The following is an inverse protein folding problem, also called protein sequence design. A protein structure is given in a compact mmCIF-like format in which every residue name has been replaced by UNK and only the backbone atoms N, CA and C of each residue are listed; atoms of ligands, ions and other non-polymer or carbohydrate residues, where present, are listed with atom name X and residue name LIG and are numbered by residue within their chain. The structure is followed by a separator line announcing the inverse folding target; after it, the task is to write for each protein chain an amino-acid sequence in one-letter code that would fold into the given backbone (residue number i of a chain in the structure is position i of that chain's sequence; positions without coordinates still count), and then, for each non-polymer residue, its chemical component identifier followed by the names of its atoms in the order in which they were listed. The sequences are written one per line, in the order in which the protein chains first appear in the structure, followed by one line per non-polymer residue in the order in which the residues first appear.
data_IF_293593812684
#
_entry.id   IF_293593812684
#
_cell.length_a   1.000
_cell.length_b   1.000
_cell.length_c   1.000
_cell.angle_alpha   90.00
_cell.angle_beta   90.00
_cell.angle_gamma   90.00
#
_symmetry.space_group_name_H-M   'P 1'
#
loop_
_entity.id
_entity.type
_entity.pdbx_description
1 polymer ?
#
# COMPACT_ATOMS: atom_id res chain seq x y z
N UNK A 1 9.99 10.83 -22.97
CA UNK A 1 11.12 10.71 -22.75
C UNK A 1 12.26 9.59 -22.00
N UNK A 2 10.89 8.68 -22.21
CA UNK A 2 11.04 6.67 -21.29
C UNK A 2 11.26 5.96 -22.72
N UNK A 3 11.00 6.42 -23.82
CA UNK A 3 10.90 5.46 -25.06
C UNK A 3 12.35 5.08 -25.35
N UNK A 4 13.54 6.25 -24.97
CA UNK A 4 14.73 6.28 -25.45
C UNK A 4 15.71 4.97 -24.92
N UNK A 5 14.93 4.42 -24.04
CA UNK A 5 15.63 3.51 -23.08
C UNK A 5 14.58 2.13 -23.03
N UNK A 6 13.84 1.33 -23.76
CA UNK A 6 13.42 0.85 -23.81
C UNK A 6 12.82 0.18 -22.79
N UNK A 7 12.25 0.98 -21.86
CA UNK A 7 11.45 1.70 -20.49
C UNK A 7 10.21 0.71 -20.74
N UNK A 8 9.62 -0.37 -20.58
CA UNK A 8 7.73 -0.28 -20.25
C UNK A 8 7.36 1.04 -19.18
N UNK A 9 7.05 1.65 -19.91
CA UNK A 9 6.09 3.06 -19.10
C UNK A 9 5.26 2.19 -17.97
N UNK A 10 5.46 2.97 -16.74
CA UNK A 10 4.69 2.59 -15.71
C UNK A 10 3.32 2.75 -15.69
N UNK A 11 2.80 1.56 -15.30
CA UNK A 11 0.81 2.52 -15.29
C UNK A 11 1.12 3.68 -14.67
N UNK A 12 0.18 4.77 -15.17
CA UNK A 12 -0.38 5.84 -14.97
C UNK A 12 -1.39 6.20 -14.29
N UNK A 13 -1.34 6.00 -13.08
CA UNK A 13 -2.84 6.24 -11.76
C UNK A 13 -2.93 7.45 -11.07
N UNK A 14 -2.54 8.98 -11.79
CA UNK A 14 -2.54 10.29 -11.82
C UNK A 14 -3.52 10.73 -12.50
N UNK A 15 -4.11 11.66 -11.88
CA UNK A 15 -4.46 13.14 -12.09
C UNK A 15 -4.10 13.67 -13.50
N UNK A 16 -2.65 13.76 -14.16
CA UNK A 16 -1.49 13.66 -14.34
C UNK A 16 -2.15 13.56 -16.26
N UNK A 17 -3.04 12.61 -16.54
CA UNK A 17 -3.67 12.40 -17.45
C UNK A 17 -4.32 13.73 -18.06
N UNK A 18 -5.13 14.24 -17.41
CA UNK A 18 -5.50 15.42 -18.06
C UNK A 18 -4.75 17.11 -18.58
N UNK A 19 -3.57 16.44 -18.35
CA UNK A 19 -2.32 17.52 -19.19
C UNK A 19 -2.11 17.34 -20.11
N UNK A 20 -2.53 18.40 -21.09
CA UNK A 20 -2.44 18.76 -22.59
C UNK A 20 -0.70 18.84 -22.62
N UNK A 21 0.08 19.32 -21.37
CA UNK A 21 1.74 20.28 -22.03
C UNK A 21 1.74 18.29 -21.64
N UNK A 22 1.77 17.43 -20.90
CA UNK A 22 2.14 15.89 -20.60
C UNK A 22 2.19 15.07 -21.51
N UNK A 23 0.96 15.11 -22.25
CA UNK A 23 1.01 14.65 -23.27
C UNK A 23 1.98 15.50 -24.84
N UNK A 24 1.92 16.68 -24.73
CA UNK A 24 3.06 16.80 -25.54
C UNK A 24 4.62 16.71 -25.62
N UNK A 25 5.05 16.89 -23.99
CA UNK A 25 6.19 16.38 -23.83
C UNK A 25 6.54 14.85 -23.83
N UNK A 26 5.40 13.57 -24.08
CA UNK A 26 5.48 12.63 -23.95
C UNK A 26 6.02 12.03 -22.59
N UNK A 27 4.98 12.74 -21.72
CA UNK A 27 5.14 11.97 -20.20
C UNK A 27 3.71 11.25 -20.37
N UNK A 28 2.56 11.56 -20.68
CA UNK A 28 1.38 10.80 -20.60
C UNK A 28 1.07 10.45 -22.34
N UNK A 29 0.83 8.88 -22.28
CA UNK A 29 0.23 8.40 -23.98
C UNK A 29 -1.14 8.86 -24.11
N UNK A 30 -1.32 9.30 -23.51
CA UNK A 30 -3.26 9.72 -23.90
C UNK A 30 -3.42 11.25 -24.06
N UNK A 31 -4.48 11.12 -25.17
CA UNK A 31 -4.72 12.86 -25.73
C UNK A 31 -5.41 12.99 -24.50
N UNK A 32 -5.74 13.90 -23.68
CA UNK A 32 -6.60 14.48 -22.83
C UNK A 32 -8.28 15.61 -23.66
N UNK A 33 -7.90 15.75 -24.99
CA UNK A 33 -9.08 16.42 -25.36
C UNK A 33 -10.08 14.89 -26.25
N UNK A 34 -9.62 14.15 -26.46
CA UNK A 34 -10.10 12.88 -26.91
C UNK A 34 -11.05 12.31 -26.12
N UNK A 35 -10.65 12.16 -24.77
CA UNK A 35 -11.33 11.90 -23.67
C UNK A 35 -11.54 12.66 -22.82
N UNK A 36 -11.75 13.59 -22.86
CA UNK A 36 -12.69 14.54 -22.34
C UNK A 36 -12.28 15.27 -20.67
N UNK A 37 -10.64 15.24 -20.30
CA UNK A 37 -10.06 15.08 -18.92
C UNK A 37 -9.49 16.61 -19.26
N UNK A 38 -10.12 16.69 -17.78
CA UNK A 38 -10.02 18.19 -17.42
C UNK A 38 -8.96 18.17 -16.70
N UNK A 39 -8.09 19.10 -17.09
CA UNK A 39 -7.04 20.17 -16.63
C UNK A 39 -7.41 20.34 -15.26
N UNK A 40 -7.64 21.21 -15.00
CA UNK A 40 -8.42 21.74 -13.67
C UNK A 40 -8.39 20.23 -12.13
N UNK A 41 -8.23 19.42 -12.59
CA UNK A 41 -8.65 18.28 -11.83
C UNK A 41 -7.02 17.47 -11.07
N UNK A 42 -6.15 18.06 -12.14
CA UNK A 42 -4.37 17.97 -12.09
C UNK A 42 -3.92 19.00 -11.26
N UNK A 43 -4.15 20.38 -11.76
CA UNK A 43 -4.00 21.50 -11.08
C UNK A 43 -4.67 22.41 -11.19
N UNK A 44 -5.43 23.00 -10.00
CA UNK A 44 -6.45 24.10 -10.08
C UNK A 44 -5.56 25.55 -9.47
N UNK A 45 -6.05 26.44 -10.28
CA UNK A 45 -5.17 27.98 -9.62
C UNK A 45 -5.85 28.36 -8.72
N UNK A 46 -7.17 28.00 -8.11
CA UNK A 46 -7.64 28.57 -7.11
C UNK A 46 -7.93 27.84 -5.92
N UNK A 47 -6.74 26.62 -6.47
CA UNK A 47 -6.74 26.11 -4.58
C UNK A 47 -4.91 25.63 -4.77
N UNK A 48 -3.86 26.67 -4.19
CA UNK A 48 -3.01 25.99 -3.79
C UNK A 48 -2.96 24.39 -3.62
N UNK A 49 -2.50 23.99 -4.25
CA UNK A 49 -2.01 22.39 -4.49
C UNK A 49 -0.90 22.19 -4.96
N UNK A 50 0.14 21.35 -4.86
CA UNK A 50 1.28 21.20 -5.33
C UNK A 50 0.81 20.18 -5.86
N UNK A 51 1.14 19.93 -7.32
CA UNK A 51 1.02 19.26 -8.72
C UNK A 51 1.80 18.08 -8.53
N UNK A 52 1.37 17.15 -8.18
CA UNK A 52 1.72 15.66 -8.22
C UNK A 52 1.33 14.85 -9.52
N UNK A 53 2.57 13.99 -10.10
CA UNK A 53 1.86 13.36 -11.65
C UNK A 53 2.15 12.08 -10.96
N UNK A 54 2.43 11.28 -9.82
CA UNK A 54 2.30 10.13 -9.10
C UNK A 54 2.94 9.23 -10.24
N UNK A 55 4.37 9.48 -10.31
CA UNK A 55 4.84 8.64 -11.24
C UNK A 55 5.79 7.42 -10.47
N UNK A 56 5.31 6.29 -11.11
CA UNK A 56 5.72 4.68 -10.53
C UNK A 56 6.31 3.91 -11.30
N UNK A 57 7.37 3.35 -11.08
CA UNK A 57 7.85 2.57 -12.20
C UNK A 57 8.28 1.05 -11.67
N UNK A 58 8.13 0.09 -12.18
CA UNK A 58 7.79 -1.33 -12.14
C UNK A 58 9.15 -1.75 -11.04
N UNK A 59 9.12 -2.48 -10.52
CA UNK A 59 9.83 -2.61 -9.18
C UNK A 59 11.16 -3.57 -9.53
N UNK A 60 11.16 -4.07 -10.46
CA UNK A 60 12.31 -4.67 -11.36
C UNK A 60 13.27 -3.76 -11.58
N UNK A 61 12.83 -2.59 -12.72
CA UNK A 61 14.08 -1.59 -12.98
C UNK A 61 14.22 -0.63 -12.04
N UNK A 62 13.90 -0.94 -10.83
CA UNK A 62 14.13 0.38 -9.86
C UNK A 62 15.50 0.75 -9.99
N UNK A 63 16.86 0.11 -9.78
CA UNK A 63 17.57 0.23 -9.02
C UNK A 63 18.20 1.36 -10.50
N UNK A 64 17.67 0.87 -11.83
CA UNK A 64 18.75 1.43 -13.01
C UNK A 64 17.79 3.33 -12.37
N UNK A 65 16.56 3.34 -12.40
CA UNK A 65 16.07 4.39 -12.22
C UNK A 65 16.57 5.34 -11.33
N UNK A 66 17.03 4.28 -9.87
CA UNK A 66 18.02 5.01 -8.77
C UNK A 66 19.07 5.81 -9.44
N UNK A 67 20.01 4.99 -10.09
CA UNK A 67 21.72 5.07 -10.50
C UNK A 67 20.91 6.41 -11.38
N UNK A 68 20.09 6.42 -12.35
CA UNK A 68 20.35 7.44 -13.28
C UNK A 68 19.90 9.00 -12.70
N UNK A 69 18.93 8.91 -11.38
CA UNK A 69 18.80 9.95 -11.07
C UNK A 69 19.74 10.51 -10.21
N UNK A 70 20.58 9.53 -9.30
CA UNK A 70 21.78 9.81 -8.60
C UNK A 70 22.86 10.22 -9.22
N UNK A 71 22.88 9.76 -10.50
CA UNK A 71 23.95 10.74 -11.41
C UNK A 71 23.52 11.78 -12.31
N UNK A 72 22.31 12.05 -12.26
CA UNK A 72 21.78 13.05 -12.69
C UNK A 72 21.71 14.63 -11.92
N UNK A 73 21.34 14.23 -10.39
CA UNK A 73 21.42 15.24 -9.48
C UNK A 73 22.13 15.08 -8.51
N UNK A 74 22.91 13.82 -7.74
CA UNK A 74 23.68 13.41 -7.32
C UNK A 74 23.45 12.72 -6.15
N UNK A 75 24.39 11.21 -5.97
CA UNK A 75 23.63 10.62 -4.82
C UNK A 75 23.15 11.17 -3.66
N UNK A 76 23.88 12.20 -3.14
CA UNK A 76 23.56 13.08 -2.18
C UNK A 76 22.63 13.44 -2.34
N UNK A 77 21.49 13.51 -3.00
CA UNK A 77 20.16 14.40 -3.17
C UNK A 77 19.09 13.72 -3.37
N UNK A 78 19.44 12.09 -3.57
CA UNK A 78 18.27 11.23 -4.14
C UNK A 78 18.46 10.20 -2.41
N UNK A 79 17.29 9.78 -2.00
CA UNK A 79 17.04 9.28 -1.19
C UNK A 79 15.85 8.17 -1.35
N UNK A 80 15.15 7.07 -0.81
CA UNK A 80 14.30 6.04 -0.83
C UNK A 80 13.78 6.74 0.16
N UNK A 81 12.19 6.54 0.32
CA UNK A 81 10.99 6.88 1.71
C UNK A 81 11.20 5.48 2.02
N UNK A 82 10.56 5.11 2.95
CA UNK A 82 10.56 4.11 4.24
C UNK A 82 8.72 3.99 3.96
N UNK A 83 8.49 2.67 4.44
CA UNK A 83 7.47 2.13 4.75
C UNK A 83 7.51 1.32 5.82
N UNK A 84 6.21 1.61 6.90
CA UNK A 84 5.98 1.22 7.66
C UNK A 84 5.15 -0.30 7.97
N UNK A 85 5.55 -0.89 8.81
CA UNK A 85 4.46 -2.51 8.77
C UNK A 85 3.97 -1.89 9.86
N UNK A 86 2.39 -2.08 9.46
CA UNK A 86 1.44 -2.34 11.22
C UNK A 86 1.04 -3.68 11.20
N UNK A 87 0.54 -4.17 12.75
CA UNK A 87 0.19 -4.84 13.00
C UNK A 87 -1.61 -4.87 12.44
N UNK A 88 -1.42 -6.02 11.43
CA UNK A 88 -2.96 -6.19 10.67
C UNK A 88 -3.56 -7.35 12.05
N UNK A 89 -4.92 -6.88 12.16
CA UNK A 89 -5.76 -7.68 12.66
C UNK A 89 -5.55 -8.95 12.81
N UNK A 90 -5.34 -9.79 11.44
CA UNK A 90 -4.58 -11.13 11.37
C UNK A 90 -3.26 -11.70 12.03
N UNK A 91 -2.43 -11.01 11.81
CA UNK A 91 -0.93 -10.64 12.26
C UNK A 91 -1.12 -10.58 13.74
N UNK A 92 -1.78 -9.95 14.18
CA UNK A 92 -1.73 -9.55 15.74
C UNK A 92 -1.92 -10.71 16.89
N UNK A 93 -3.20 -11.18 15.91
CA UNK A 93 -3.94 -12.22 16.62
C UNK A 93 -2.80 -13.58 16.69
N UNK A 94 -2.10 -14.08 15.76
CA UNK A 94 -1.35 -14.69 15.44
C UNK A 94 -0.13 -14.35 16.80
N UNK A 95 0.31 -13.15 16.51
CA UNK A 95 1.86 -13.01 17.18
C UNK A 95 1.35 -13.04 19.02
N UNK A 96 0.48 -12.48 19.09
CA UNK A 96 -0.01 -12.44 20.52
C UNK A 96 -0.42 -13.56 21.30
N UNK A 97 -0.68 -14.46 20.48
CA UNK A 97 -1.09 -16.21 20.85
C UNK A 97 0.53 -16.58 21.14
N UNK A 98 1.52 -16.55 19.96
CA UNK A 98 2.53 -17.01 20.06
C UNK A 98 3.75 -16.62 21.39
N UNK A 99 3.32 -15.17 21.42
CA UNK A 99 3.91 -14.56 22.71
C UNK A 99 3.48 -15.06 24.11
N UNK A 100 2.32 -15.49 24.32
CA UNK A 100 1.27 -15.81 25.03
C UNK A 100 1.52 -17.24 25.42
N UNK A 101 2.37 -17.71 24.39
CA UNK A 101 2.64 -19.43 24.71
C UNK A 101 1.17 -20.66 24.48
N UNK A 102 0.07 -19.70 23.80
CA UNK A 102 -1.10 -20.31 23.47
C UNK A 102 -0.77 -21.27 21.77
N UNK A 103 -1.79 -22.30 22.25
CA UNK A 103 -1.74 -23.17 21.39
C UNK A 103 -1.59 -22.56 19.85
N UNK A 104 -1.05 -23.09 18.88
CA UNK A 104 -1.03 -22.38 17.04
C UNK A 104 -2.45 -22.71 16.60
N UNK A 105 -3.09 -24.09 16.88
CA UNK A 105 -4.19 -24.73 16.38
C UNK A 105 -5.64 -23.56 16.69
N UNK A 106 -5.21 -22.80 17.84
CA UNK A 106 -6.51 -22.03 18.43
C UNK A 106 -5.94 -20.29 17.88
N UNK A 107 -4.65 -20.26 17.54
CA UNK A 107 -4.40 -18.84 16.85
C UNK A 107 -4.78 -18.82 15.56
N UNK A 108 -4.60 -20.46 15.03
CA UNK A 108 -4.67 -19.99 13.35
C UNK A 108 -6.54 -20.45 13.04
N UNK A 109 -7.23 -20.75 13.94
CA UNK A 109 -8.60 -20.61 14.21
C UNK A 109 -9.54 -19.67 14.09
N UNK A 110 -9.11 -18.88 15.11
CA UNK A 110 -9.10 -17.44 15.71
C UNK A 110 -8.74 -16.48 13.91
N UNK A 111 -7.41 -16.53 13.89
CA UNK A 111 -6.73 -15.57 12.28
C UNK A 111 -7.94 -15.97 10.96
N UNK A 112 -8.69 -17.39 10.88
CA UNK A 112 -9.47 -17.85 10.11
C UNK A 112 -10.52 -17.58 9.78
N UNK A 113 -11.63 -16.81 11.49
CA UNK A 113 -12.69 -16.53 11.47
C UNK A 113 -13.10 -15.03 10.78
N UNK A 114 -11.23 -14.21 10.87
CA UNK A 114 -11.43 -12.77 10.74
C UNK A 114 -11.53 -12.37 8.97
N UNK A 115 -12.32 -12.14 8.35
CA UNK A 115 -12.34 -11.71 6.75
C UNK A 115 -11.26 -10.91 6.35
N UNK A 116 -11.04 -11.07 4.86
CA UNK A 116 -9.65 -11.01 4.65
C UNK A 116 -10.17 -9.36 3.32
N UNK A 117 -10.32 -8.64 4.53
CA UNK A 117 -10.37 -7.10 4.29
C UNK A 117 -9.55 -6.27 3.86
N UNK A 118 -8.99 -5.43 3.01
CA UNK A 118 -8.46 -4.35 3.32
C UNK A 118 -8.96 -3.28 4.41
N UNK A 119 -8.44 -2.63 5.40
CA UNK A 119 -8.94 -1.86 6.50
C UNK A 119 -9.63 -2.59 7.31
N UNK A 120 -9.43 -4.42 7.19
CA UNK A 120 -10.02 -4.81 8.44
C UNK A 120 -9.72 -4.42 9.85
N UNK A 121 -10.69 -4.19 11.00
CA UNK A 121 -10.36 -4.23 12.35
C UNK A 121 -10.37 -5.48 13.19
N UNK A 122 -10.23 -5.47 14.07
CA UNK A 122 -10.90 -6.89 15.46
C UNK A 122 -12.20 -6.25 15.47
N UNK A 123 -12.35 -5.01 15.71
CA UNK A 123 -13.82 -4.75 16.00
C UNK A 123 -14.73 -4.80 15.15
N UNK A 124 -14.49 -4.73 13.78
CA UNK A 124 -15.56 -4.83 12.44
C UNK A 124 -15.48 -6.51 12.66
N UNK A 125 -14.57 -7.14 12.44
CA UNK A 125 -14.70 -8.77 12.59
C UNK A 125 -15.15 -9.58 13.57
N UNK A 126 -15.65 -8.79 15.01
CA UNK A 126 -16.33 -9.18 15.88
C UNK A 126 -17.84 -8.87 15.41
N UNK A 127 -18.28 -7.84 14.80
CA UNK A 127 -19.67 -7.60 14.60
C UNK A 127 -20.33 -8.46 12.92
N UNK A 128 -19.14 -8.98 12.05
CA UNK A 128 -19.27 -9.56 11.07
C UNK A 128 -19.57 -11.17 11.00
N UNK A 129 -18.59 -11.35 12.15
CA UNK A 129 -18.29 -13.21 12.59
C UNK A 129 -19.54 -13.50 13.76
N UNK A 130 -20.42 -14.27 13.56
CA UNK A 130 -20.87 -14.36 15.30
C UNK A 130 -20.03 -15.51 15.54
N UNK A 131 -19.69 -16.71 14.47
CA UNK A 131 -18.47 -17.39 15.50
C UNK A 131 -17.65 -16.98 15.92
N UNK A 132 -16.79 -15.80 15.86
CA UNK A 132 -15.78 -15.46 16.54
C UNK A 132 -16.32 -14.84 17.90
N UNK A 133 -17.29 -14.02 18.11
CA UNK A 133 -18.18 -14.25 19.31
C UNK A 133 -18.49 -15.36 20.16
N UNK A 134 -18.66 -16.84 19.62
CA UNK A 134 -19.32 -17.59 20.51
C UNK A 134 -17.33 -18.06 20.68
N UNK A 135 -16.50 -18.04 19.88
CA UNK A 135 -15.70 -18.61 20.36
C UNK A 135 -14.92 -18.16 21.50
N UNK A 136 -15.08 -16.27 21.42
CA UNK A 136 -14.12 -15.90 22.34
C UNK A 136 -15.01 -16.21 23.92
N UNK A 137 -16.54 -16.02 24.15
CA UNK A 137 -17.07 -16.76 24.86
C UNK A 137 -16.92 -18.04 25.44
N UNK A 138 -16.86 -18.81 24.77
CA UNK A 138 -16.50 -20.61 25.53
C UNK A 138 -14.89 -20.72 25.52
N UNK A 139 -14.23 -19.99 24.92
CA UNK A 139 -12.38 -20.59 25.21
C UNK A 139 -12.04 -18.82 26.30
N UNK A 140 -11.53 -19.06 27.26
CA UNK A 140 -11.16 -18.22 27.91
C UNK A 140 -9.57 -17.86 27.29
N UNK A 141 -8.99 -18.31 26.85
CA UNK A 141 -7.55 -18.31 26.63
C UNK A 141 -7.80 -17.53 25.09
N UNK A 142 -9.08 -17.52 24.29
CA UNK A 142 -9.34 -17.09 23.13
C UNK A 142 -9.60 -15.12 23.53
N UNK A 143 -10.43 -15.15 24.50
CA UNK A 143 -10.48 -14.27 24.73
C UNK A 143 -9.22 -13.62 25.59
N UNK A 144 -8.75 -14.10 26.42
CA UNK A 144 -7.41 -13.67 27.07
C UNK A 144 -6.21 -13.06 25.06
N UNK A 145 -6.22 -13.48 24.65
CA UNK A 145 -5.33 -13.44 23.23
C UNK A 145 -5.98 -12.20 22.82
N UNK A 146 -7.45 -12.50 22.51
CA UNK A 146 -8.16 -11.06 22.23
C UNK A 146 -7.99 -9.79 22.38
N UNK A 147 -8.18 -9.69 24.17
CA UNK A 147 -8.15 -8.11 24.70
C UNK A 147 -6.74 -8.03 24.36
N UNK A 148 -5.27 -8.65 24.34
CA UNK A 148 -4.31 -8.09 24.15
C UNK A 148 -3.98 -7.82 22.87
N UNK A 149 -4.84 -8.43 21.70
CA UNK A 149 -4.82 -8.34 20.64
C UNK A 149 -5.33 -6.74 19.89
N UNK A 150 -6.59 -6.95 20.54
CA UNK A 150 -7.21 -5.33 20.35
C UNK A 150 -6.19 -4.17 20.81
N UNK A 151 -5.41 -4.26 22.12
CA UNK A 151 -4.50 -3.14 22.48
C UNK A 151 -2.79 -3.23 21.00
N UNK A 152 -3.24 -3.87 20.52
CA UNK A 152 -1.74 -3.97 19.76
C UNK A 152 -1.82 -3.96 18.69
N UNK A 153 -3.15 -4.22 17.94
CA UNK A 153 -4.07 -3.39 16.54
C UNK A 153 -3.59 -2.66 16.10
N UNK A 154 -2.91 -2.43 14.99
CA UNK A 154 -2.19 -1.30 14.20
C UNK A 154 -1.25 -0.54 14.80
N UNK A 155 -0.50 -1.44 15.58
CA UNK A 155 1.36 -0.95 16.07
C UNK A 155 1.88 -0.80 14.98
N UNK A 156 2.52 -0.02 14.65
CA UNK A 156 4.06 -0.22 14.09
C UNK A 156 4.67 -1.25 14.59
N UNK A 157 5.12 -2.33 13.37
CA UNK A 157 5.92 -3.66 13.61
C UNK A 157 7.32 -3.61 13.51
N UNK A 158 7.62 -3.12 11.96
CA UNK A 158 9.07 -2.81 11.69
C UNK A 158 9.32 -2.06 10.46
N UNK A 159 9.93 -1.46 10.37
CA UNK A 159 10.75 -0.59 9.29
C UNK A 159 10.99 -1.14 7.60
N UNK A 160 9.65 -1.35 6.41
CA UNK A 160 9.82 -1.70 5.12
C UNK A 160 10.89 -0.41 4.62
N UNK A 161 11.84 -1.76 3.98
CA UNK A 161 12.69 -0.93 2.76
C UNK A 161 11.94 -0.62 1.15
N UNK A 162 10.97 -0.95 1.11
CA UNK A 162 10.07 -1.17 0.29
C UNK A 162 9.41 -0.03 -0.16
N UNK A 163 9.55 1.31 -1.11
CA UNK A 163 8.76 2.25 -1.21
C UNK A 163 7.37 1.94 -1.98
N UNK A 164 6.73 3.04 -0.77
CA UNK A 164 4.77 2.23 -0.81
C UNK A 164 4.11 2.63 -2.16
N UNK A 165 5.00 2.79 -2.84
CA UNK A 165 4.36 2.79 -4.57
C UNK A 165 5.09 1.37 -5.12
N UNK A 166 4.06 -0.16 -4.59
CA UNK A 166 3.44 -1.43 -5.05
C UNK A 166 2.45 -1.85 -5.16
N UNK A 167 1.87 -1.39 -6.12
CA UNK A 167 0.87 -1.84 -7.23
C UNK A 167 1.56 -3.55 -7.36
N UNK A 168 0.85 -4.67 -6.69
CA UNK A 168 1.47 -5.97 -7.66
C UNK A 168 0.48 -6.13 -8.73
N UNK A 169 -0.58 -5.60 -9.55
CA UNK A 169 -0.57 -5.72 -10.25
C UNK A 169 0.09 -5.77 -11.17
N UNK A 170 0.18 -7.36 -11.79
CA UNK A 170 1.21 -7.46 -13.11
C UNK A 170 1.78 -6.57 -13.59
N UNK A 171 3.51 -6.40 -13.53
CA UNK A 171 4.15 -6.23 -14.92
C UNK A 171 3.99 -7.50 -16.10
N UNK A 172 2.87 -7.08 -16.59
CA UNK A 172 2.84 -7.79 -18.42
C UNK A 172 4.07 -7.97 -19.04
N UNK A 173 4.64 -9.06 -19.32
CA UNK A 173 5.05 -9.12 -20.61
C UNK A 173 4.92 -8.79 -21.71
#
# INVERSE_FOLDING_TARGET
MGERSGHPGGTWSGSGAGSLVAYALGITDLDPIEYDLLFERFLNPERVSMPDFDVDFCMERRDEVIDYVAQTYGRQAVSQIITFGTMAAKAVVRDVARVQGKPYGLADRMSKLIPFEVGMTLSKALEQEEQLVALLEEDSSAQEIWDMAVQLEGVTRNAGKHAGSGDRSGCLD
#
